data_IF_381543542069
#
_entry.id   IF_381543542069
#
_cell.length_a   1.000
_cell.length_b   1.000
_cell.length_c   1.000
_cell.angle_alpha   90.00
_cell.angle_beta   90.00
_cell.angle_gamma   90.00
#
_symmetry.space_group_name_H-M   'P 1'
#
loop_
_entity.id
_entity.type
_entity.pdbx_description
1 polymer ?
#
# COMPACT_ATOMS: atom_id res chain seq x y z
N UNK A 1 32.23 -31.83 54.16
CA UNK A 1 30.73 -31.39 54.07
C UNK A 1 30.45 -29.89 54.03
N UNK A 2 31.13 -28.58 54.79
CA UNK A 2 30.81 -27.13 54.38
C UNK A 2 30.67 -26.97 53.32
N UNK A 3 31.68 -27.32 52.29
CA UNK A 3 32.29 -27.22 50.94
C UNK A 3 31.55 -27.76 49.62
N UNK A 4 30.24 -28.52 49.82
CA UNK A 4 29.90 -28.88 49.43
C UNK A 4 28.54 -28.09 48.81
N UNK A 5 28.02 -27.85 50.26
CA UNK A 5 26.74 -27.10 50.22
C UNK A 5 27.08 -25.48 50.25
N UNK A 6 28.40 -24.63 50.22
CA UNK A 6 28.53 -23.64 49.33
C UNK A 6 28.49 -23.65 47.95
N UNK A 7 28.36 -24.86 47.12
CA UNK A 7 29.04 -24.88 45.73
C UNK A 7 27.54 -25.18 45.33
N UNK A 8 26.62 -25.60 45.75
CA UNK A 8 25.02 -25.93 45.48
C UNK A 8 24.33 -24.99 45.81
N UNK A 9 24.39 -23.49 46.74
CA UNK A 9 23.83 -22.76 47.04
C UNK A 9 24.22 -21.52 45.83
N UNK A 10 25.30 -21.46 45.22
CA UNK A 10 25.97 -20.77 44.28
C UNK A 10 25.38 -21.07 42.52
N UNK A 11 25.24 -22.64 42.47
CA UNK A 11 24.73 -23.09 41.06
C UNK A 11 23.05 -22.19 41.46
N UNK A 12 22.56 -22.45 42.37
CA UNK A 12 20.82 -22.32 42.56
C UNK A 12 20.20 -20.76 42.34
N UNK A 13 21.89 -19.91 42.82
CA UNK A 13 21.05 -18.49 42.28
C UNK A 13 21.51 -18.08 41.06
N UNK A 14 22.52 -19.00 39.97
CA UNK A 14 22.53 -18.71 38.56
C UNK A 14 21.53 -18.87 37.93
N UNK A 15 20.34 -20.23 38.49
CA UNK A 15 19.12 -20.02 37.52
C UNK A 15 17.92 -19.73 37.54
N UNK A 16 18.41 -18.57 38.64
CA UNK A 16 16.92 -17.81 38.58
C UNK A 16 17.18 -15.91 38.08
N UNK A 17 18.09 -15.95 37.64
CA UNK A 17 18.58 -14.61 36.93
C UNK A 17 18.43 -14.39 35.50
N UNK A 18 17.95 -15.27 34.74
CA UNK A 18 17.65 -15.59 33.24
C UNK A 18 15.94 -15.81 32.84
N UNK A 19 15.01 -15.27 33.91
CA UNK A 19 14.18 -15.07 33.37
C UNK A 19 14.18 -13.41 32.97
N UNK A 20 14.78 -13.40 31.89
CA UNK A 20 14.61 -12.43 30.86
C UNK A 20 13.00 -12.14 30.57
N UNK A 21 12.40 -11.22 31.12
CA UNK A 21 11.32 -11.20 30.48
C UNK A 21 11.79 -10.66 29.16
N UNK A 22 11.81 -11.38 27.56
CA UNK A 22 11.34 -11.10 26.86
C UNK A 22 10.35 -10.51 27.01
N UNK A 23 10.10 -8.89 27.32
CA UNK A 23 9.61 -7.88 26.32
C UNK A 23 9.17 -8.07 25.30
N UNK A 24 8.21 -8.90 24.66
CA UNK A 24 7.98 -8.57 23.27
C UNK A 24 7.75 -7.06 23.38
N UNK A 25 8.88 -6.84 22.49
CA UNK A 25 8.61 -5.06 22.24
C UNK A 25 7.34 -5.22 21.23
N UNK A 26 6.42 -4.76 21.67
CA UNK A 26 4.97 -4.81 20.92
C UNK A 26 5.27 -3.40 19.69
N UNK A 27 5.59 -4.25 18.77
CA UNK A 27 5.65 -2.98 17.48
C UNK A 27 5.00 -2.35 17.07
N UNK A 28 5.58 -1.17 17.61
CA UNK A 28 4.46 0.15 17.68
C UNK A 28 3.49 -0.20 16.09
N UNK A 29 2.58 0.47 16.35
CA UNK A 29 1.72 0.27 15.20
C UNK A 29 1.97 1.35 14.52
N UNK A 30 1.97 0.79 12.82
CA UNK A 30 2.56 2.12 11.93
C UNK A 30 1.48 2.76 11.87
N UNK A 31 2.36 4.55 11.75
CA UNK A 31 1.28 5.65 12.02
C UNK A 31 1.07 6.10 10.50
N UNK A 32 1.08 5.07 9.80
CA UNK A 32 0.22 5.45 8.27
C UNK A 32 -0.71 4.65 8.12
N UNK A 33 -2.04 5.93 7.66
CA UNK A 33 -2.88 5.19 7.28
C UNK A 33 -3.67 5.38 5.83
N UNK A 34 -2.10 6.15 5.02
CA UNK A 34 -2.45 5.45 3.77
C UNK A 34 -1.20 5.65 2.91
N UNK A 35 -0.72 5.06 2.23
CA UNK A 35 0.53 5.40 1.85
C UNK A 35 0.33 4.57 0.05
N UNK A 36 0.65 5.70 -1.34
CA UNK A 36 0.46 5.14 -2.21
C UNK A 36 1.87 4.61 -2.79
N UNK A 37 2.32 3.15 -3.10
CA UNK A 37 3.85 2.61 -3.41
C UNK A 37 3.69 2.47 -4.91
N UNK A 38 2.94 2.28 -5.56
CA UNK A 38 3.41 2.57 -7.11
C UNK A 38 2.07 3.12 -8.13
N UNK A 39 2.26 3.54 -9.30
CA UNK A 39 1.64 4.55 -9.88
C UNK A 39 1.97 3.77 -11.11
N UNK A 40 1.22 3.11 -12.20
CA UNK A 40 1.07 2.63 -13.87
C UNK A 40 -0.10 3.26 -14.40
N UNK A 41 0.31 3.89 -15.53
CA UNK A 41 -0.34 4.63 -16.51
C UNK A 41 -0.32 4.18 -18.11
N UNK A 42 -1.62 4.49 -18.55
CA UNK A 42 -1.20 3.87 -20.29
C UNK A 42 -2.59 5.21 -20.71
N UNK A 43 -2.65 5.55 -22.12
CA UNK A 43 -3.61 5.85 -22.89
C UNK A 43 -3.66 5.24 -24.26
N UNK A 44 -4.72 5.27 -24.67
CA UNK A 44 -4.90 5.37 -26.43
C UNK A 44 -6.46 6.18 -26.06
N UNK A 45 -6.73 6.17 -27.78
CA UNK A 45 -7.92 6.67 -28.48
C UNK A 45 -9.08 6.74 -27.32
N UNK A 46 -9.31 5.46 -26.83
CA UNK A 46 -10.57 4.89 -25.90
C UNK A 46 -10.58 5.22 -24.70
N UNK A 47 -9.62 5.29 -24.36
CA UNK A 47 -8.86 5.06 -22.24
C UNK A 47 -8.12 5.69 -22.27
N UNK A 48 -8.37 6.17 -20.71
CA UNK A 48 -6.95 6.47 -19.69
C UNK A 48 -7.41 5.53 -19.13
N UNK A 49 -6.23 4.86 -18.67
CA UNK A 49 -5.71 3.97 -17.36
C UNK A 49 -4.57 3.97 -16.86
N UNK A 50 -5.03 3.31 -15.68
CA UNK A 50 -4.05 3.94 -14.41
C UNK A 50 -4.21 2.68 -13.36
N UNK A 51 -3.52 2.25 -12.68
CA UNK A 51 -3.14 1.26 -11.65
C UNK A 51 -2.01 2.05 -11.00
N UNK A 52 -2.98 1.31 -9.42
CA UNK A 52 -2.30 2.19 -8.16
C UNK A 52 -2.30 1.39 -7.57
N UNK A 53 -1.53 1.04 -6.10
CA UNK A 53 -1.38 0.06 -5.26
C UNK A 53 -1.10 0.87 -4.38
N UNK A 54 -0.79 0.17 -3.14
CA UNK A 54 0.05 0.91 -1.46
C UNK A 54 -0.51 0.07 -0.87
N UNK A 55 -0.69 0.56 0.58
CA UNK A 55 -1.43 0.65 1.90
C UNK A 55 -1.97 1.56 2.20
N UNK A 56 -3.34 1.16 2.89
CA UNK A 56 -4.47 2.08 3.36
C UNK A 56 -5.35 1.45 4.59
N UNK A 57 -5.87 2.40 5.37
CA UNK A 57 -6.88 1.74 6.48
C UNK A 57 -8.27 0.88 5.63
N UNK A 58 -8.26 -0.08 6.61
CA UNK A 58 -9.43 -0.95 5.93
C UNK A 58 -10.70 -0.14 5.67
N UNK A 59 -11.28 0.93 6.77
CA UNK A 59 -12.07 1.51 6.85
C UNK A 59 -11.27 3.14 7.61
N UNK A 60 -11.24 3.74 6.62
CA UNK A 60 -10.80 5.38 6.90
C UNK A 60 -11.43 6.37 7.98
N UNK A 61 -10.96 6.52 9.29
CA UNK A 61 -12.08 6.99 10.49
C UNK A 61 -10.96 8.14 10.80
N UNK A 62 -11.06 9.32 10.04
CA UNK A 62 -10.77 10.51 10.33
C UNK A 62 -10.44 11.30 11.90
N UNK A 63 -10.12 10.66 12.68
CA UNK A 63 -10.24 10.52 14.91
C UNK A 63 -8.52 10.68 14.80
N UNK A 64 -7.24 10.51 13.99
CA UNK A 64 -6.03 10.41 14.39
C UNK A 64 -5.35 9.49 14.84
N UNK A 65 -6.09 7.80 14.91
CA UNK A 65 -5.36 6.99 15.04
C UNK A 65 -5.76 5.78 13.78
N UNK A 66 -4.74 5.32 13.34
CA UNK A 66 -4.49 4.43 12.58
C UNK A 66 -4.70 3.07 12.92
N UNK A 67 -5.79 1.92 12.67
CA UNK A 67 -6.42 1.28 12.95
C UNK A 67 -5.88 0.24 12.09
N UNK A 68 -6.35 -0.88 11.11
CA UNK A 68 -6.52 -2.05 10.22
C UNK A 68 -6.30 -1.77 9.26
N UNK A 69 -4.46 -1.43 8.72
CA UNK A 69 -4.41 -1.52 7.52
C UNK A 69 -3.87 -2.61 6.88
N UNK A 70 -4.35 -2.29 5.45
CA UNK A 70 -3.77 -3.63 4.29
C UNK A 70 -3.32 -3.31 3.07
N UNK A 71 -2.55 -4.23 2.51
CA UNK A 71 -2.34 -3.74 1.39
C UNK A 71 -3.59 -3.69 0.42
N UNK A 72 -3.51 -3.01 -0.72
CA UNK A 72 -4.61 -2.38 -2.05
C UNK A 72 -3.93 -2.28 -3.28
N UNK A 73 -4.62 -2.94 -4.09
CA UNK A 73 -4.56 -2.26 -5.77
C UNK A 73 -5.85 -2.35 -6.49
N UNK A 74 -5.47 -0.96 -6.90
CA UNK A 74 -6.85 -0.64 -7.76
C UNK A 74 -6.63 -0.39 -9.18
N UNK A 75 -7.12 -0.97 -10.15
CA UNK A 75 -7.28 -0.28 -11.50
C UNK A 75 -8.43 0.61 -12.19
N UNK A 76 -8.19 1.50 -12.37
CA UNK A 76 -8.83 2.70 -12.83
C UNK A 76 -9.01 2.77 -14.55
N UNK A 77 -10.26 2.83 -14.99
CA UNK A 77 -10.36 2.97 -16.63
C UNK A 77 -11.41 3.99 -16.54
N UNK A 78 -11.03 5.60 -17.66
CA UNK A 78 -11.41 6.32 -17.94
C UNK A 78 -12.38 6.32 -19.13
N UNK A 79 -12.98 6.07 -19.95
CA UNK A 79 -13.65 6.02 -20.77
C UNK A 79 -13.77 7.50 -21.37
N UNK A 80 -13.05 7.68 -22.77
CA UNK A 80 -12.65 9.07 -23.34
C UNK A 80 -14.23 9.22 -24.53
N UNK A 81 -14.90 8.70 -24.83
CA UNK A 81 -16.20 8.48 -26.02
C UNK A 81 -17.34 8.42 -24.64
N UNK A 82 -18.11 8.88 -25.47
CA UNK A 82 -20.29 8.92 -24.52
C UNK A 82 -20.76 7.27 -24.81
N UNK A 83 -19.93 6.77 -25.88
CA UNK A 83 -20.73 5.40 -25.68
C UNK A 83 -19.99 4.58 -25.23
N UNK A 84 -18.61 4.48 -24.51
CA UNK A 84 -18.25 3.61 -23.91
C UNK A 84 -18.60 3.18 -22.30
N UNK A 85 -19.48 4.44 -21.72
CA UNK A 85 -19.97 4.76 -20.55
C UNK A 85 -21.38 3.62 -19.65
N UNK A 86 -22.11 3.07 -20.80
CA UNK A 86 -22.28 1.82 -21.00
C UNK A 86 -22.20 0.65 -20.64
N UNK A 87 -21.19 0.40 -20.99
CA UNK A 87 -20.34 -1.33 -21.28
C UNK A 87 -20.04 -1.92 -19.67
N UNK A 88 -20.18 -3.26 -19.90
CA UNK A 88 -19.59 -3.62 -18.46
C UNK A 88 -18.12 -4.04 -19.39
N UNK A 89 -17.05 -3.98 -18.11
CA UNK A 89 -15.74 -3.94 -18.67
C UNK A 89 -14.68 -5.29 -17.72
N UNK A 90 -14.47 -5.72 -18.45
CA UNK A 90 -13.38 -7.08 -17.82
C UNK A 90 -11.73 -6.47 -17.71
N UNK A 91 -11.09 -7.15 -17.50
CA UNK A 91 -9.66 -6.79 -17.09
C UNK A 91 -8.99 -8.28 -17.33
N UNK A 92 -7.69 -8.27 -17.89
CA UNK A 92 -6.62 -8.90 -17.91
C UNK A 92 -5.44 -8.69 -17.65
N UNK A 93 -4.75 -8.61 -16.66
CA UNK A 93 -3.15 -8.05 -15.80
C UNK A 93 -2.22 -8.71 -15.98
N UNK A 94 -1.49 -8.90 -16.80
CA UNK A 94 0.01 -9.55 -16.98
C UNK A 94 1.49 -8.53 -16.30
N UNK A 95 1.44 -9.44 -15.51
CA UNK A 95 3.25 -8.83 -14.94
C UNK A 95 4.10 -9.57 -15.56
N UNK A 96 5.27 -9.84 -14.65
CA UNK A 96 6.87 -10.42 -14.69
C UNK A 96 6.43 -11.83 -14.66
N UNK A 97 5.66 -11.95 -13.57
CA UNK A 97 5.62 -13.11 -12.50
C UNK A 97 4.42 -14.36 -12.70
N UNK A 98 3.27 -13.44 -12.99
CA UNK A 98 1.45 -13.79 -13.05
C UNK A 98 0.89 -13.16 -13.93
N UNK A 99 -0.49 -13.62 -13.59
CA UNK A 99 -1.82 -13.01 -14.30
C UNK A 99 -3.14 -13.18 -13.82
N UNK A 100 -3.65 -11.80 -13.84
CA UNK A 100 -4.88 -11.68 -12.32
C UNK A 100 -6.05 -11.27 -13.64
N UNK A 101 -7.02 -11.37 -13.52
CA UNK A 101 -8.47 -10.94 -14.15
C UNK A 101 -9.45 -10.33 -13.05
N UNK A 102 -10.11 -9.39 -13.88
CA UNK A 102 -11.38 -9.37 -12.68
C UNK A 102 -12.68 -8.46 -13.72
N UNK A 103 -13.53 -7.95 -13.07
CA UNK A 103 -14.35 -6.93 -13.29
C UNK A 103 -14.24 -5.04 -12.92
N UNK A 104 -14.55 -4.56 -13.33
CA UNK A 104 -14.59 -3.01 -13.48
C UNK A 104 -16.03 -2.87 -12.97
N UNK A 105 -16.25 -1.87 -11.81
CA UNK A 105 -17.56 -0.96 -11.67
C UNK A 105 -17.85 0.25 -12.29
N UNK A 106 -18.74 0.56 -12.49
CA UNK A 106 -18.68 2.03 -12.85
C UNK A 106 -18.48 3.25 -11.12
N UNK A 107 -18.12 3.89 -11.00
CA UNK A 107 -17.59 4.72 -10.27
C UNK A 107 -19.03 5.01 -10.09
N UNK A 108 -19.58 5.39 -8.27
CA UNK A 108 -20.69 5.98 -8.06
C UNK A 108 -20.70 7.91 -8.24
N UNK A 109 -19.39 8.46 -8.54
CA UNK A 109 -19.41 9.86 -8.05
C UNK A 109 -18.59 10.30 -9.47
N UNK A 110 -18.07 9.65 -10.14
CA UNK A 110 -16.63 9.77 -11.60
C UNK A 110 -17.71 9.59 -12.82
N UNK A 111 -16.99 9.60 -13.64
CA UNK A 111 -17.15 9.31 -15.35
C UNK A 111 -15.57 7.76 -15.39
N UNK A 112 -15.82 6.94 -13.97
CA UNK A 112 -14.35 6.54 -14.41
C UNK A 112 -15.46 5.18 -13.99
N UNK A 113 -14.43 3.55 -14.62
CA UNK A 113 -14.98 2.16 -13.63
C UNK A 113 -13.72 1.72 -12.81
N UNK A 114 -13.65 1.18 -11.87
CA UNK A 114 -12.89 0.53 -11.01
C UNK A 114 -12.86 -0.52 -10.58
N UNK A 115 -11.76 -1.72 -10.33
CA UNK A 115 -11.61 -2.60 -9.89
C UNK A 115 -10.53 -2.87 -9.06
N UNK A 116 -10.74 -3.27 -7.59
CA UNK A 116 -9.71 -4.14 -6.86
C UNK A 116 -8.61 -4.98 -7.84
N UNK A 117 -7.67 -5.12 -7.89
CA UNK A 117 -6.72 -6.11 -8.39
C UNK A 117 -6.52 -7.37 -7.22
N UNK A 118 -7.13 -8.15 -7.07
CA UNK A 118 -6.87 -9.36 -6.63
C UNK A 118 -5.79 -10.29 -6.48
N UNK A 119 -4.83 -10.63 -5.92
CA UNK A 119 -3.90 -11.30 -5.76
C UNK A 119 -2.05 -10.47 -6.53
N UNK A 120 -2.69 -9.23 -6.26
CA UNK A 120 -1.52 -8.28 -6.96
C UNK A 120 -0.10 -8.51 -6.28
N UNK A 121 0.08 -8.71 -4.90
CA UNK A 121 1.34 -9.60 -4.68
C UNK A 121 2.14 -10.67 -5.96
N UNK A 122 1.17 -11.31 -6.46
CA UNK A 122 1.77 -12.14 -7.68
C UNK A 122 2.01 -12.31 -9.11
N UNK A 123 0.93 -11.00 -9.13
CA UNK A 123 1.55 -10.26 -10.31
C UNK A 123 3.20 -10.29 -10.87
N UNK A 124 3.78 -10.07 -9.91
CA UNK A 124 4.88 -8.80 -9.83
C UNK A 124 4.94 -7.34 -10.53
N UNK A 125 5.90 -6.71 -11.64
CA UNK A 125 5.87 -6.03 -11.73
C UNK A 125 5.01 -5.56 -13.50
N UNK A 126 3.85 -5.03 -13.02
CA UNK A 126 2.90 -4.81 -14.62
C UNK A 126 3.86 -4.60 -15.61
N UNK A 127 3.17 -5.56 -16.86
CA UNK A 127 3.85 -5.29 -18.27
C UNK A 127 2.51 -4.77 -19.15
N UNK A 128 1.54 -5.78 -19.37
CA UNK A 128 0.03 -5.39 -20.18
C UNK A 128 -0.78 -5.84 -19.82
N UNK A 129 -2.00 -4.70 -20.23
CA UNK A 129 -3.44 -4.64 -19.83
C UNK A 129 -4.18 -4.70 -20.76
N UNK A 130 -5.26 -5.93 -20.57
CA UNK A 130 -5.97 -5.59 -21.67
C UNK A 130 -7.58 -5.78 -21.26
N UNK A 131 -8.46 -5.04 -21.47
CA UNK A 131 -9.54 -4.11 -20.99
C UNK A 131 -10.58 -4.97 -22.03
N UNK A 132 -11.68 -5.55 -21.57
CA UNK A 132 -12.88 -6.04 -22.74
C UNK A 132 -13.63 -6.01 -22.40
N UNK A 133 -14.81 -5.39 -23.57
CA UNK A 133 -15.99 -5.01 -23.29
C UNK A 133 -16.57 -5.10 -24.85
N UNK A 134 -18.44 -5.88 -24.59
CA UNK A 134 -18.60 -6.83 -25.55
C UNK A 134 -18.03 -7.20 -26.11
N UNK A 135 -17.40 -6.97 -27.83
CA UNK A 135 -16.96 -8.10 -28.82
C UNK A 135 -15.28 -7.43 -28.45
N UNK A 136 -15.00 -5.97 -27.92
CA UNK A 136 -14.02 -5.41 -28.35
C UNK A 136 -12.96 -5.85 -27.50
N UNK A 137 -11.36 -5.80 -27.72
CA UNK A 137 -10.82 -5.99 -26.32
C UNK A 137 -9.04 -4.83 -27.20
N UNK A 138 -9.01 -4.30 -26.05
CA UNK A 138 -7.69 -3.38 -26.10
C UNK A 138 -6.52 -3.69 -24.98
N UNK A 139 -5.57 -3.54 -25.58
CA UNK A 139 -4.50 -3.88 -25.32
C UNK A 139 -3.29 -3.25 -24.66
N UNK A 140 -2.83 -2.73 -23.42
CA UNK A 140 -2.08 -1.10 -22.77
C UNK A 140 -0.55 -1.42 -22.20
N UNK A 141 0.39 -1.21 -23.01
CA UNK A 141 1.40 -1.19 -22.41
C UNK A 141 1.58 0.17 -21.16
N UNK A 142 1.65 -0.60 -19.69
CA UNK A 142 1.77 -0.01 -18.63
C UNK A 142 2.94 0.86 -18.38
N UNK A 143 2.80 1.88 -18.03
CA UNK A 143 4.26 2.80 -17.64
C UNK A 143 4.02 2.99 -16.30
N UNK A 144 5.50 2.94 -15.64
CA UNK A 144 5.48 3.49 -14.74
C UNK A 144 5.75 4.78 -14.36
N UNK A 145 5.04 5.62 -13.23
CA UNK A 145 5.69 6.77 -13.07
C UNK A 145 5.97 7.30 -12.05
N UNK A 146 6.61 6.16 -11.46
CA UNK A 146 7.11 5.84 -9.82
C UNK A 146 8.79 5.39 -10.08
N UNK A 147 9.15 5.33 -11.67
CA UNK A 147 10.80 5.28 -11.89
C UNK A 147 11.66 5.90 -11.61
N UNK A 148 12.62 5.41 -10.91
CA UNK A 148 13.29 7.10 -10.62
C UNK A 148 12.93 8.07 -9.21
N UNK A 149 11.86 7.81 -8.71
CA UNK A 149 11.38 8.41 -7.82
C UNK A 149 11.89 7.83 -6.13
N UNK A 150 11.93 9.00 -5.31
CA UNK A 150 11.53 7.70 -3.63
C UNK A 150 10.75 7.00 -3.98
N UNK A 151 11.07 6.05 -3.03
CA UNK A 151 9.79 5.01 -2.62
C UNK A 151 9.23 6.29 -1.67
N UNK A 152 7.47 5.54 -1.23
CA UNK A 152 6.79 5.78 -0.41
C UNK A 152 7.71 6.02 1.11
N UNK A 153 8.36 4.95 1.55
CA UNK A 153 8.79 5.10 2.83
C UNK A 153 9.75 6.18 2.89
N UNK A 154 10.52 6.02 1.82
CA UNK A 154 11.65 6.75 1.70
C UNK A 154 11.23 8.39 1.86
N UNK A 155 9.56 8.79 1.38
CA UNK A 155 9.25 10.02 1.60
C UNK A 155 8.65 10.04 3.26
N UNK A 156 7.93 9.13 3.53
CA UNK A 156 7.41 8.87 4.91
C UNK A 156 8.87 9.67 5.74
N UNK A 157 9.96 8.53 5.52
CA UNK A 157 10.76 9.24 6.56
C UNK A 157 11.57 10.66 6.63
N UNK A 158 11.84 11.21 5.42
CA UNK A 158 11.82 12.61 4.87
C UNK A 158 10.99 13.27 5.10
N UNK A 159 9.34 13.08 5.36
CA UNK A 159 8.53 13.80 6.08
C UNK A 159 8.97 13.56 7.05
N UNK A 160 8.56 12.49 8.49
CA UNK A 160 9.12 12.56 9.71
C UNK A 160 10.33 13.35 9.96
N UNK A 161 11.34 13.32 9.39
CA UNK A 161 12.61 14.26 9.61
C UNK A 161 12.39 15.41 9.68
N UNK A 162 11.58 16.10 8.45
CA UNK A 162 11.18 17.25 8.35
C UNK A 162 10.00 17.96 9.32
N UNK A 163 9.18 17.70 9.54
CA UNK A 163 8.32 17.75 10.42
C UNK A 163 7.95 17.87 11.77
N UNK A 164 9.01 16.97 12.24
CA UNK A 164 9.03 15.99 13.81
C UNK A 164 9.05 17.33 15.23
N UNK A 165 9.48 18.25 14.53
CA UNK A 165 10.07 19.63 15.67
C UNK A 165 8.39 20.13 15.66
N UNK A 166 7.40 20.27 14.39
CA UNK A 166 6.30 20.47 14.58
C UNK A 166 5.44 19.68 15.17
N UNK A 167 5.19 18.30 14.90
CA UNK A 167 4.51 17.32 15.47
C UNK A 167 4.96 17.27 17.00
N UNK A 168 6.22 17.48 17.95
CA UNK A 168 6.25 17.25 18.98
C UNK A 168 5.90 18.53 19.73
N UNK A 169 5.42 19.35 18.97
CA UNK A 169 4.92 20.84 19.55
C UNK A 169 3.39 20.50 19.61
N UNK A 170 2.85 20.27 18.89
CA UNK A 170 1.44 19.83 18.61
C UNK A 170 0.66 18.75 19.67
N UNK A 171 0.01 18.84 20.91
CA UNK A 171 -0.46 18.12 21.69
C UNK A 171 -1.95 17.15 21.47
N UNK A 172 -1.98 17.60 20.17
CA UNK A 172 -3.45 16.88 19.35
C UNK A 172 -2.85 16.00 18.79
N UNK A 173 -4.06 14.80 18.94
CA UNK A 173 -4.59 13.94 17.98
C UNK A 173 -4.92 14.15 16.58
N UNK A 174 -3.59 14.25 15.42
CA UNK A 174 -4.49 14.55 14.29
C UNK A 174 -4.00 13.80 12.97
N UNK A 175 -4.62 13.88 11.92
CA UNK A 175 -3.87 12.99 10.54
C UNK A 175 -3.00 14.24 10.27
N UNK A 176 -2.02 13.75 9.15
CA UNK A 176 -1.38 14.77 8.36
C UNK A 176 -0.50 13.86 7.30
N UNK A 177 -1.42 14.80 6.22
CA UNK A 177 -1.43 14.86 5.22
C UNK A 177 -0.65 15.54 4.41
N UNK A 178 0.72 14.41 4.17
CA UNK A 178 1.97 14.86 3.05
C UNK A 178 1.98 14.15 1.87
N UNK A 179 2.48 15.57 1.01
CA UNK A 179 2.53 15.73 -0.63
C UNK A 179 3.85 16.01 -1.00
N UNK A 180 4.54 15.05 -1.26
CA UNK A 180 5.85 15.82 -2.16
C UNK A 180 5.24 16.41 -3.46
N UNK A 181 5.81 17.51 -3.89
CA UNK A 181 5.12 18.38 -4.78
C UNK A 181 6.54 18.68 -5.81
N UNK A 182 6.42 17.45 -7.24
CA UNK A 182 8.35 17.98 -7.76
C UNK A 182 7.93 19.46 -8.22
N UNK A 183 7.96 20.75 -7.99
CA UNK A 183 8.33 21.73 -8.51
C UNK A 183 9.06 21.56 -10.23
N UNK A 184 8.43 20.79 -11.02
CA UNK A 184 9.16 20.86 -12.23
C UNK A 184 8.79 22.05 -13.23
#
# INVERSE_FOLDING_TARGET
MKKVFLIALLCLSICLGSVGCALTQEEEPDPISYMQETLYTAENANFRVSLTSGRSESLFVADGKVTDVKDYATLTIVPLHVDLYNDAYCYTLVGSTGTTQGTLDKDNFGASFEGAVTEWDKVGTPKTLTITYGDHSEEFTLQDRMEGYITGKEAERIAHDTIQAKLDADDHERETYVRFINDS
#
